data_IF_676791682444
#
_entry.id   IF_676791682444
#
_cell.length_a   1.000
_cell.length_b   1.000
_cell.length_c   1.000
_cell.angle_alpha   90.00
_cell.angle_beta   90.00
_cell.angle_gamma   90.00
#
_symmetry.space_group_name_H-M   'P 1'
#
loop_
_entity.id
_entity.type
_entity.pdbx_description
1 polymer ?
#
# COMPACT_ATOMS: atom_id res chain seq x y z
N UNK A 1 27.33 -2.54 -17.22
CA UNK A 1 27.30 -3.09 -18.19
C UNK A 1 27.92 -1.95 -19.21
N UNK A 2 28.84 -1.88 -20.27
CA UNK A 2 29.16 -0.56 -21.13
C UNK A 2 27.90 -0.69 -22.12
N UNK A 3 27.48 -1.30 -22.41
CA UNK A 3 26.12 -1.54 -23.16
C UNK A 3 24.66 -0.51 -22.36
N UNK A 4 24.79 -0.93 -20.89
CA UNK A 4 24.16 0.30 -20.45
C UNK A 4 24.41 2.27 -20.58
N UNK A 5 25.80 2.72 -20.43
CA UNK A 5 26.40 3.54 -20.06
C UNK A 5 26.76 3.79 -21.44
N UNK A 6 26.07 3.17 -22.54
CA UNK A 6 26.39 3.64 -23.74
C UNK A 6 24.92 3.71 -24.79
N UNK A 7 23.81 3.69 -23.47
CA UNK A 7 22.57 4.45 -24.09
C UNK A 7 21.37 3.21 -24.47
N UNK A 8 22.57 1.63 -24.71
CA UNK A 8 22.07 0.82 -24.98
C UNK A 8 19.83 0.14 -24.34
N UNK A 9 20.06 0.96 -23.18
CA UNK A 9 19.09 0.22 -22.58
C UNK A 9 17.72 1.49 -23.05
N UNK A 10 18.34 2.81 -23.64
CA UNK A 10 16.87 3.55 -23.88
C UNK A 10 16.68 3.01 -25.44
N UNK A 11 17.61 2.67 -26.09
CA UNK A 11 16.96 2.25 -27.67
C UNK A 11 16.34 1.12 -27.49
N UNK A 12 16.32 0.45 -26.42
CA UNK A 12 15.48 -1.19 -26.92
C UNK A 12 14.41 -0.58 -26.12
N UNK A 13 14.29 0.23 -25.12
CA UNK A 13 12.74 1.11 -24.50
C UNK A 13 12.13 2.03 -25.53
N UNK A 14 13.21 2.42 -26.03
CA UNK A 14 11.91 3.05 -27.05
C UNK A 14 11.54 2.33 -28.31
N UNK A 15 12.55 1.72 -28.58
CA UNK A 15 11.94 0.31 -29.88
C UNK A 15 10.69 -0.07 -29.45
N UNK A 16 10.90 -0.77 -27.48
CA UNK A 16 9.18 -1.60 -27.64
C UNK A 16 8.12 -0.44 -26.92
N UNK A 17 8.59 0.97 -27.13
CA UNK A 17 7.48 1.75 -26.32
C UNK A 17 6.97 2.43 -27.72
N UNK A 18 7.27 2.35 -28.67
CA UNK A 18 7.04 2.81 -30.03
C UNK A 18 5.80 2.20 -30.79
N UNK A 19 5.62 0.38 -30.34
CA UNK A 19 4.97 -0.57 -30.69
C UNK A 19 4.02 0.02 -30.66
N UNK A 20 2.73 -0.64 -31.19
CA UNK A 20 1.11 -0.68 -31.10
C UNK A 20 0.98 -1.88 -29.96
N UNK A 21 -0.12 -1.54 -29.81
CA UNK A 21 -0.57 -2.86 -29.00
C UNK A 21 -0.50 -2.92 -27.05
N UNK A 22 0.49 -1.87 -27.32
CA UNK A 22 1.19 -1.84 -25.37
C UNK A 22 1.71 -3.54 -25.13
N UNK A 23 1.13 -3.16 -23.38
CA UNK A 23 2.06 -4.24 -22.94
C UNK A 23 1.99 -5.82 -23.53
N UNK A 24 0.36 -6.30 -24.28
CA UNK A 24 0.63 -7.28 -24.91
C UNK A 24 1.53 -7.33 -26.17
N UNK A 25 1.91 -6.45 -26.58
CA UNK A 25 2.37 -6.86 -28.35
C UNK A 25 3.95 -6.76 -27.58
N UNK A 26 4.38 -5.62 -26.72
CA UNK A 26 6.10 -5.82 -26.34
C UNK A 26 6.23 -7.21 -25.75
N UNK A 27 5.10 -7.83 -24.72
CA UNK A 27 5.70 -8.84 -24.29
C UNK A 27 5.71 -10.13 -25.11
N UNK A 28 4.76 -9.92 -25.76
CA UNK A 28 4.68 -10.89 -27.39
C UNK A 28 6.06 -11.18 -27.92
N UNK A 29 6.52 -9.71 -28.06
CA UNK A 29 7.75 -9.65 -28.74
C UNK A 29 9.08 -10.17 -28.17
N UNK A 30 8.95 -9.49 -27.07
CA UNK A 30 10.14 -10.05 -26.01
C UNK A 30 10.33 -11.57 -26.09
N UNK A 31 9.01 -11.80 -26.02
CA UNK A 31 8.68 -13.43 -25.98
C UNK A 31 9.52 -14.19 -26.96
N UNK A 32 9.20 -13.58 -27.72
CA UNK A 32 9.75 -14.27 -29.73
C UNK A 32 10.92 -14.04 -29.36
N UNK A 33 11.56 -12.67 -29.06
CA UNK A 33 12.88 -12.63 -28.92
C UNK A 33 13.89 -13.45 -28.45
N UNK A 34 13.36 -13.41 -26.86
CA UNK A 34 13.98 -14.76 -25.81
C UNK A 34 13.99 -16.01 -26.65
N UNK A 35 12.87 -16.39 -26.94
CA UNK A 35 12.87 -17.66 -27.80
C UNK A 35 13.46 -18.27 -28.97
N UNK A 36 13.88 -17.27 -29.65
CA UNK A 36 14.92 -17.33 -30.58
C UNK A 36 16.14 -17.74 -30.24
N UNK A 37 16.62 -16.30 -28.89
CA UNK A 37 18.03 -16.33 -28.45
C UNK A 37 17.69 -17.11 -27.92
N UNK A 38 17.65 -18.65 -26.86
CA UNK A 38 17.16 -19.69 -26.44
C UNK A 38 18.14 -21.27 -27.49
N UNK A 39 18.08 -20.60 -28.52
CA UNK A 39 18.40 -21.50 -29.49
C UNK A 39 19.93 -21.35 -29.49
N UNK A 40 20.38 -20.49 -29.12
CA UNK A 40 22.01 -20.14 -29.32
C UNK A 40 22.99 -19.64 -28.04
N UNK A 41 22.11 -19.01 -26.87
CA UNK A 41 22.28 -18.76 -25.51
C UNK A 41 21.86 -19.73 -24.72
N UNK A 42 22.45 -19.95 -23.59
CA UNK A 42 21.67 -20.84 -22.33
C UNK A 42 21.04 -20.00 -21.54
N UNK A 43 20.36 -20.70 -20.84
CA UNK A 43 19.42 -19.79 -20.03
C UNK A 43 19.98 -19.05 -18.77
N UNK A 44 21.23 -19.51 -18.53
CA UNK A 44 22.12 -18.58 -17.66
C UNK A 44 22.22 -17.18 -17.90
N UNK A 45 22.56 -17.29 -19.68
CA UNK A 45 22.93 -16.47 -19.99
C UNK A 45 22.04 -15.44 -20.57
N UNK A 46 20.92 -16.19 -20.76
CA UNK A 46 19.95 -14.97 -21.00
C UNK A 46 19.56 -14.22 -19.53
N UNK A 47 19.17 -15.11 -18.47
CA UNK A 47 18.83 -14.76 -17.38
C UNK A 47 19.93 -13.58 -16.71
N UNK A 48 21.23 -13.46 -16.96
CA UNK A 48 22.25 -12.65 -16.23
C UNK A 48 22.49 -11.35 -17.41
N UNK A 49 21.56 -11.36 -18.99
CA UNK A 49 22.24 -10.75 -19.78
C UNK A 49 21.01 -9.79 -19.98
N UNK A 50 20.51 -10.97 -20.77
CA UNK A 50 18.97 -10.19 -21.10
C UNK A 50 17.56 -9.82 -20.34
N UNK A 51 17.45 -10.42 -19.18
CA UNK A 51 16.29 -10.78 -18.14
C UNK A 51 16.43 -9.08 -17.71
N UNK A 52 17.49 -8.56 -17.23
CA UNK A 52 17.93 -7.16 -16.33
C UNK A 52 17.56 -5.98 -17.56
N UNK A 53 17.84 -6.15 -18.48
CA UNK A 53 17.58 -5.08 -19.82
C UNK A 53 15.89 -5.34 -20.06
N UNK A 54 15.26 -6.16 -20.12
CA UNK A 54 14.02 -6.33 -20.43
C UNK A 54 12.81 -6.19 -19.20
N UNK A 55 13.12 -6.81 -18.59
CA UNK A 55 12.20 -6.94 -17.30
C UNK A 55 11.98 -5.53 -16.78
N UNK A 56 12.83 -4.85 -16.35
CA UNK A 56 12.55 -3.28 -15.86
C UNK A 56 11.42 -2.30 -17.15
N UNK A 57 11.18 -2.60 -18.61
CA UNK A 57 10.65 -2.03 -18.93
C UNK A 57 9.06 -2.65 -18.98
N UNK A 58 8.88 -3.74 -19.21
CA UNK A 58 7.96 -4.54 -19.08
C UNK A 58 7.51 -4.54 -17.43
N UNK A 59 8.07 -4.77 -16.36
CA UNK A 59 7.40 -4.36 -15.53
C UNK A 59 7.22 -2.57 -15.05
N UNK A 60 7.24 -1.58 -15.82
CA UNK A 60 7.03 -0.69 -15.60
C UNK A 60 5.58 -0.38 -16.20
N UNK A 61 5.14 -1.08 -17.46
CA UNK A 61 3.85 -0.87 -17.84
C UNK A 61 2.82 -0.96 -16.94
N UNK A 62 2.20 0.25 -16.77
CA UNK A 62 0.88 0.55 -15.69
C UNK A 62 -0.30 -0.47 -16.25
N UNK A 63 -0.59 -0.87 -17.38
CA UNK A 63 -1.77 -0.88 -18.31
C UNK A 63 -2.01 -2.76 -17.96
N UNK A 64 -1.05 -3.37 -17.45
CA UNK A 64 -0.90 -4.98 -17.28
C UNK A 64 -0.80 -4.98 -15.88
N UNK A 65 0.40 -4.27 -15.33
CA UNK A 65 0.70 -4.50 -13.87
C UNK A 65 1.22 -5.44 -13.65
N UNK A 66 1.83 -6.52 -14.03
CA UNK A 66 2.53 -8.09 -13.92
C UNK A 66 2.97 -8.11 -12.78
N UNK A 67 3.19 -9.03 -11.92
CA UNK A 67 4.51 -9.16 -11.26
C UNK A 67 5.35 -9.48 -11.76
N UNK A 68 6.37 -9.37 -11.08
CA UNK A 68 7.97 -9.84 -11.30
C UNK A 68 8.34 -11.62 -11.40
N UNK A 69 7.61 -12.07 -10.36
CA UNK A 69 7.07 -13.37 -10.19
C UNK A 69 6.74 -14.05 -11.67
N UNK A 70 5.31 -13.44 -11.92
CA UNK A 70 5.03 -14.33 -13.41
C UNK A 70 5.39 -13.62 -14.63
N UNK A 71 5.77 -12.68 -14.74
CA UNK A 71 6.97 -12.38 -15.52
C UNK A 71 8.01 -13.80 -15.68
N UNK A 72 8.66 -14.26 -15.16
CA UNK A 72 10.04 -14.92 -14.65
C UNK A 72 9.25 -16.19 -14.92
N UNK A 73 7.79 -16.42 -14.44
CA UNK A 73 7.71 -17.85 -14.93
C UNK A 73 7.28 -17.77 -16.18
N UNK A 74 6.89 -17.19 -16.90
CA UNK A 74 6.57 -16.93 -18.34
C UNK A 74 7.63 -17.20 -19.07
N UNK A 75 8.93 -16.28 -18.70
CA UNK A 75 10.16 -16.45 -19.56
C UNK A 75 10.85 -17.84 -19.20
N UNK A 76 10.95 -18.26 -17.97
CA UNK A 76 10.78 -19.64 -17.42
C UNK A 76 10.65 -20.81 -18.90
N UNK A 77 8.89 -20.84 -18.84
CA UNK A 77 8.47 -21.79 -19.77
C UNK A 77 8.57 -21.60 -20.97
N UNK A 78 8.66 -20.68 -21.83
CA UNK A 78 9.30 -20.21 -22.66
C UNK A 78 10.72 -20.64 -23.07
N UNK A 79 11.68 -20.16 -22.26
CA UNK A 79 12.99 -21.38 -22.62
C UNK A 79 12.78 -22.20 -22.03
N UNK A 80 12.21 -22.80 -21.63
CA UNK A 80 12.10 -24.60 -21.63
C UNK A 80 11.67 -24.89 -22.80
N UNK A 81 10.76 -24.29 -23.63
CA UNK A 81 9.97 -24.49 -25.07
C UNK A 81 10.99 -24.56 -25.92
N UNK A 82 12.16 -23.40 -26.24
CA UNK A 82 13.50 -22.71 -26.82
C UNK A 82 13.75 -24.35 -26.92
N UNK A 83 14.20 -24.74 -25.38
CA UNK A 83 15.33 -26.30 -25.59
C UNK A 83 15.02 -27.11 -26.12
N UNK A 84 13.27 -27.41 -26.64
CA UNK A 84 12.77 -28.25 -27.45
C UNK A 84 12.62 -28.40 -28.86
N UNK A 85 12.85 -27.18 -29.11
CA UNK A 85 12.24 -26.62 -30.33
C UNK A 85 13.71 -26.81 -31.46
N UNK A 86 13.44 -27.39 -32.92
CA UNK A 86 14.13 -27.96 -33.76
C UNK A 86 15.26 -26.68 -34.33
N UNK A 87 16.05 -26.15 -35.01
CA UNK A 87 17.21 -27.00 -35.28
C UNK A 87 17.79 -27.41 -34.03
N UNK A 88 17.98 -26.40 -32.77
CA UNK A 88 19.02 -26.34 -32.47
C UNK A 88 18.52 -26.71 -30.49
N UNK A 89 17.86 -27.42 -30.56
CA UNK A 89 17.47 -27.79 -28.99
C UNK A 89 18.26 -28.47 -28.46
N UNK A 90 19.07 -28.33 -27.52
CA UNK A 90 19.97 -29.15 -27.21
C UNK A 90 19.40 -30.64 -26.10
N UNK A 91 18.12 -30.81 -25.83
CA UNK A 91 17.79 -31.76 -25.59
C UNK A 91 17.53 -32.96 -26.66
N UNK A 92 17.53 -32.29 -27.75
CA UNK A 92 16.91 -33.63 -28.87
C UNK A 92 17.98 -33.69 -29.29
N UNK A 93 19.55 -32.77 -29.12
CA UNK A 93 20.80 -33.23 -29.56
C UNK A 93 21.04 -34.85 -28.34
N UNK A 94 20.96 -34.48 -27.03
CA UNK A 94 21.51 -35.18 -25.77
C UNK A 94 20.81 -36.48 -26.50
N UNK A 95 19.40 -36.34 -26.96
CA UNK A 95 18.70 -37.53 -27.22
C UNK A 95 19.54 -37.88 -28.68
N UNK A 96 19.68 -37.36 -29.27
CA UNK A 96 20.43 -38.16 -30.52
C UNK A 96 21.50 -38.70 -30.25
N UNK A 97 22.34 -38.47 -29.57
CA UNK A 97 23.79 -38.93 -29.09
C UNK A 97 23.67 -40.54 -28.20
N UNK A 98 22.43 -40.55 -27.61
CA UNK A 98 21.80 -41.72 -27.48
C UNK A 98 21.31 -42.76 -28.05
N UNK A 99 20.58 -42.27 -29.16
CA UNK A 99 19.87 -43.16 -29.59
C UNK A 99 19.98 -44.08 -30.88
N UNK A 100 19.54 -45.08 -30.93
CA UNK A 100 20.11 -46.14 -31.71
C UNK A 100 20.04 -45.70 -33.01
N UNK A 101 20.90 -46.46 -34.21
CA UNK A 101 21.43 -46.10 -35.59
C UNK A 101 20.02 -45.87 -36.55
N UNK A 102 18.90 -46.59 -35.75
CA UNK A 102 17.35 -47.02 -36.83
C UNK A 102 17.03 -45.82 -36.48
N UNK A 103 16.85 -45.65 -35.42
CA UNK A 103 15.70 -44.13 -34.96
C UNK A 103 16.38 -42.48 -35.86
N UNK A 104 15.69 -42.02 -37.11
CA UNK A 104 16.13 -40.80 -37.70
C UNK A 104 15.86 -40.10 -36.77
N UNK A 105 16.84 -38.67 -36.87
CA UNK A 105 16.99 -37.62 -36.61
C UNK A 105 15.59 -36.81 -36.88
N UNK A 106 14.65 -36.69 -37.80
CA UNK A 106 13.30 -36.40 -37.98
C UNK A 106 12.22 -37.22 -36.93
N UNK A 107 12.21 -38.88 -36.80
CA UNK A 107 11.71 -39.34 -35.60
C UNK A 107 12.05 -38.75 -34.32
N UNK A 108 13.16 -38.26 -33.82
CA UNK A 108 13.00 -37.61 -32.65
C UNK A 108 12.23 -36.00 -32.88
N UNK A 109 12.48 -35.55 -33.75
CA UNK A 109 11.55 -34.05 -34.25
C UNK A 109 10.20 -33.95 -34.15
N UNK A 110 9.78 -35.28 -34.68
CA UNK A 110 8.24 -35.19 -34.87
C UNK A 110 7.84 -35.61 -33.26
N UNK A 111 8.43 -36.52 -32.59
CA UNK A 111 8.14 -36.70 -31.46
C UNK A 111 8.08 -35.34 -30.25
N UNK A 112 9.22 -34.51 -30.63
CA UNK A 112 9.27 -33.22 -29.43
C UNK A 112 8.13 -32.37 -30.32
N UNK A 113 7.64 -32.56 -31.42
CA UNK A 113 6.35 -31.50 -31.63
C UNK A 113 5.44 -31.66 -30.82
N UNK A 114 4.93 -32.67 -30.38
CA UNK A 114 3.80 -32.84 -29.60
C UNK A 114 4.35 -32.41 -28.05
N UNK A 115 5.12 -32.71 -27.83
CA UNK A 115 5.93 -31.73 -26.14
C UNK A 115 5.88 -30.10 -26.75
N UNK A 116 6.38 -29.76 -27.50
CA UNK A 116 6.58 -28.73 -27.63
C UNK A 116 4.92 -27.82 -27.48
N UNK A 117 3.87 -28.57 -28.18
CA UNK A 117 2.84 -28.16 -28.24
C UNK A 117 2.04 -28.27 -26.97
N UNK A 118 2.44 -29.46 -26.28
CA UNK A 118 1.72 -29.19 -25.00
C UNK A 118 3.08 -28.08 -24.13
N UNK A 119 3.65 -27.47 -24.11
CA UNK A 119 4.15 -26.73 -23.63
C UNK A 119 3.74 -25.01 -23.92
N UNK A 120 3.30 -24.65 -25.13
CA UNK A 120 3.15 -23.58 -26.30
C UNK A 120 1.50 -23.84 -25.19
N UNK A 121 0.13 -24.63 -25.26
CA UNK A 121 -0.39 -24.75 -24.57
C UNK A 121 -0.47 -24.00 -23.09
N UNK A 122 0.69 -25.07 -22.19
CA UNK A 122 1.02 -24.74 -20.72
C UNK A 122 1.58 -22.71 -20.32
N UNK A 123 1.83 -22.44 -21.57
CA UNK A 123 2.24 -21.15 -21.54
C UNK A 123 1.30 -19.99 -21.95
N UNK A 124 0.33 -20.55 -23.07
CA UNK A 124 -1.21 -19.82 -22.92
C UNK A 124 -1.60 -19.91 -21.46
N UNK A 125 -1.50 -21.35 -20.48
CA UNK A 125 -2.67 -21.23 -19.45
C UNK A 125 -1.67 -20.35 -18.25
N UNK A 126 -0.85 -20.52 -18.23
CA UNK A 126 -0.09 -19.52 -17.55
C UNK A 126 0.00 -18.00 -18.06
N UNK A 127 -0.19 -17.52 -19.06
CA UNK A 127 -0.07 -16.29 -20.10
C UNK A 127 -1.72 -15.86 -19.34
N UNK A 128 -2.99 -16.58 -19.68
CA UNK A 128 -3.92 -16.18 -19.40
C UNK A 128 -4.66 -16.02 -17.86
N UNK A 129 -4.31 -17.18 -17.09
CA UNK A 129 -4.42 -17.14 -15.70
C UNK A 129 -3.22 -16.76 -14.67
N UNK A 130 -3.02 -15.39 -13.94
CA UNK A 130 -1.40 -15.21 -13.86
C UNK A 130 -1.94 -15.41 -12.16
N UNK A 131 -3.39 -15.92 -11.64
CA UNK A 131 -3.31 -16.73 -10.54
C UNK A 131 -2.90 -17.52 -9.83
N UNK A 132 -1.99 -18.48 -11.08
CA UNK A 132 -2.01 -19.82 -11.06
C UNK A 132 -0.23 -19.67 -10.24
N UNK A 133 0.45 -18.76 -10.68
CA UNK A 133 1.69 -18.24 -10.68
C UNK A 133 1.89 -17.22 -9.08
N UNK A 134 0.54 -16.45 -8.96
CA UNK A 134 0.95 -15.44 -8.14
C UNK A 134 0.79 -15.70 -6.69
N UNK A 135 -0.70 -17.12 -7.19
CA UNK A 135 -1.18 -17.38 -5.53
C UNK A 135 0.00 -17.78 -4.29
N UNK A 136 0.44 -19.16 -4.78
CA UNK A 136 1.30 -19.61 -3.95
C UNK A 136 2.05 -19.04 -3.13
N UNK A 137 2.99 -18.04 -3.72
CA UNK A 137 3.58 -16.88 -3.64
C UNK A 137 3.37 -16.23 -2.25
N UNK A 138 2.35 -15.42 -3.12
CA UNK A 138 1.09 -14.40 -1.90
C UNK A 138 0.80 -15.27 -0.83
N UNK A 139 0.12 -16.09 -0.72
CA UNK A 139 -0.28 -16.99 0.19
C UNK A 139 0.89 -17.66 1.24
N UNK A 140 2.09 -18.11 0.65
CA UNK A 140 2.79 -18.42 1.73
C UNK A 140 3.49 -16.96 2.42
N UNK A 141 4.03 -15.88 1.50
CA UNK A 141 4.14 -14.78 2.14
C UNK A 141 3.18 -13.99 3.26
N UNK A 142 2.04 -13.40 3.13
CA UNK A 142 1.13 -13.00 3.80
C UNK A 142 0.74 -13.83 4.77
N UNK A 143 0.76 -15.33 5.00
CA UNK A 143 0.70 -16.48 6.04
C UNK A 143 1.88 -16.51 7.05
N UNK A 144 2.78 -15.95 6.69
CA UNK A 144 4.58 -16.32 7.47
C UNK A 144 4.23 -15.12 8.51
N UNK A 145 5.58 -15.35 9.30
CA UNK A 145 5.82 -14.51 10.62
C UNK A 145 6.15 -12.98 10.11
N UNK A 146 6.99 -12.60 8.92
CA UNK A 146 7.24 -11.69 8.48
C UNK A 146 6.20 -11.04 7.80
N UNK A 147 4.89 -11.40 7.64
CA UNK A 147 3.77 -10.57 6.48
C UNK A 147 3.75 -9.09 6.94
N UNK A 148 3.68 -8.16 6.35
CA UNK A 148 3.05 -6.84 6.64
C UNK A 148 2.14 -6.60 7.22
N UNK A 149 2.08 -5.93 8.29
CA UNK A 149 1.22 -5.28 8.72
C UNK A 149 -0.20 -5.04 7.54
N UNK A 150 -1.73 -5.17 8.34
CA UNK A 150 -2.98 -5.35 7.06
C UNK A 150 -3.19 -3.56 7.27
N UNK A 151 -2.26 -2.73 7.83
CA UNK A 151 -2.52 -1.37 7.53
C UNK A 151 -1.70 -1.04 6.31
N UNK A 152 -0.85 -2.02 5.71
CA UNK A 152 0.16 -1.61 4.16
C UNK A 152 -0.74 -1.10 2.77
N UNK A 153 -0.27 0.26 2.70
CA UNK A 153 -0.68 0.34 1.40
C UNK A 153 -1.60 -0.27 0.26
N UNK A 154 -0.61 -1.22 0.39
CA UNK A 154 -0.87 -2.48 -1.23
C UNK A 154 -1.73 -3.10 -0.81
N UNK A 155 -2.23 -3.78 0.50
CA UNK A 155 -2.95 -4.48 0.84
C UNK A 155 -4.60 -3.81 0.99
N UNK A 156 -4.33 -2.66 1.11
CA UNK A 156 -5.56 -1.73 1.20
C UNK A 156 -7.13 -2.01 0.70
N UNK A 157 -6.85 -2.30 -0.85
CA UNK A 157 -7.80 -2.60 -1.79
C UNK A 157 -8.76 -4.00 -1.73
N UNK A 158 -7.85 -4.80 -1.71
CA UNK A 158 -8.57 -6.43 -1.09
C UNK A 158 -8.78 -6.28 0.39
N UNK A 159 -8.58 -5.97 1.50
CA UNK A 159 -8.75 -5.70 2.74
C UNK A 159 -10.15 -4.75 2.92
N UNK A 160 -10.22 -3.76 1.86
CA UNK A 160 -11.51 -3.13 1.65
C UNK A 160 -12.85 -4.04 1.10
N UNK A 161 -12.35 -5.01 -0.08
CA UNK A 161 -13.68 -5.99 -0.48
C UNK A 161 -13.36 -7.21 0.83
N UNK A 162 -12.36 -7.50 1.34
CA UNK A 162 -12.89 -8.61 2.82
C UNK A 162 -13.94 -7.86 3.28
N UNK A 163 -13.61 -6.44 3.98
CA UNK A 163 -14.41 -5.71 4.72
C UNK A 163 -15.70 -6.04 4.77
N UNK A 164 -16.09 -4.95 3.40
CA UNK A 164 -17.40 -4.43 2.44
C UNK A 164 -18.25 -6.15 2.68
N UNK A 165 -17.37 -6.88 2.33
CA UNK A 165 -18.65 -8.48 1.93
C UNK A 165 -18.80 -9.07 3.79
N UNK A 166 -18.21 -8.33 4.50
CA UNK A 166 -18.16 -8.64 5.85
C UNK A 166 -19.19 -7.44 6.34
N UNK A 167 -19.46 -6.28 6.21
CA UNK A 167 -20.79 -5.75 6.25
C UNK A 167 -21.48 -5.93 6.03
N UNK A 168 -21.63 -6.30 4.62
CA UNK A 168 -23.08 -6.44 3.64
C UNK A 168 -23.60 -7.73 4.75
N UNK A 169 -22.50 -8.82 5.09
CA UNK A 169 -23.08 -10.29 5.65
C UNK A 169 -23.92 -10.38 7.36
N UNK A 170 -22.76 -8.56 7.78
CA UNK A 170 -22.60 -9.43 9.54
C UNK A 170 -23.68 -7.67 9.69
N UNK A 171 -24.30 -7.04 9.11
CA UNK A 171 -24.56 -5.52 9.49
C UNK A 171 -25.25 -5.34 10.45
N UNK A 172 -26.22 -6.11 10.93
CA UNK A 172 -27.49 -6.14 11.96
C UNK A 172 -26.32 -6.78 13.30
N UNK A 173 -25.83 -7.40 13.15
CA UNK A 173 -24.69 -8.50 14.38
C UNK A 173 -23.76 -7.06 14.37
N UNK A 174 -23.24 -6.54 13.75
CA UNK A 174 -22.33 -5.31 14.12
C UNK A 174 -23.08 -4.37 14.96
N UNK A 175 -24.51 -3.42 14.53
CA UNK A 175 -25.31 -2.88 15.10
C UNK A 175 -25.85 -2.98 16.62
N UNK A 176 -25.91 -4.40 16.57
CA UNK A 176 -26.35 -4.93 17.88
C UNK A 176 -25.38 -4.79 18.69
N UNK A 177 -23.81 -5.54 18.30
CA UNK A 177 -22.79 -4.69 19.61
C UNK A 177 -22.73 -3.62 19.74
N UNK A 178 -22.68 -2.89 18.81
CA UNK A 178 -22.81 -1.49 19.09
C UNK A 178 -23.60 -0.46 19.62
N UNK A 179 -24.71 -1.17 20.14
CA UNK A 179 -26.32 -0.45 20.64
C UNK A 179 -25.86 -1.17 21.86
N UNK A 180 -25.15 -2.26 22.01
CA UNK A 180 -25.10 -3.17 23.37
C UNK A 180 -24.03 -2.31 24.27
N UNK A 181 -23.05 -2.02 23.83
CA UNK A 181 -22.17 -1.26 24.22
C UNK A 181 -22.68 0.26 24.71
N UNK A 182 -23.53 0.74 23.90
CA UNK A 182 -23.75 2.31 24.31
C UNK A 182 -24.79 1.96 25.17
N UNK A 183 -25.54 1.19 25.60
CA UNK A 183 -26.20 1.08 26.45
C UNK A 183 -25.91 0.72 27.92
N UNK A 184 -24.67 0.96 27.87
CA UNK A 184 -23.90 0.70 29.35
C UNK A 184 -24.09 1.62 29.94
N UNK A 185 -24.05 1.71 31.40
CA UNK A 185 -23.99 2.66 32.40
C UNK A 185 -22.39 3.50 32.49
N UNK A 186 -22.21 4.54 31.84
CA UNK A 186 -21.10 5.50 32.13
C UNK A 186 -20.80 6.58 33.01
N UNK A 187 -22.28 6.51 33.73
CA UNK A 187 -22.16 7.57 35.16
C UNK A 187 -20.77 8.19 35.78
N UNK A 188 -20.45 7.35 36.05
CA UNK A 188 -19.28 7.15 37.12
C UNK A 188 -17.45 7.55 36.62
N UNK A 189 -17.84 7.78 34.90
CA UNK A 189 -16.64 8.29 34.21
C UNK A 189 -16.21 9.67 34.15
N UNK A 190 -15.23 10.22 34.54
CA UNK A 190 -14.95 11.78 34.01
C UNK A 190 -15.32 11.94 32.54
N UNK A 191 -15.73 13.58 32.91
CA UNK A 191 -16.45 13.79 31.10
C UNK A 191 -15.45 13.99 30.27
N UNK A 192 -14.33 14.11 30.07
CA UNK A 192 -13.12 13.73 29.39
C UNK A 192 -13.43 12.65 28.59
N UNK A 193 -13.51 11.41 29.52
CA UNK A 193 -13.22 9.89 29.41
C UNK A 193 -14.65 9.31 28.67
N UNK A 194 -15.73 10.19 29.03
CA UNK A 194 -16.86 9.91 27.89
C UNK A 194 -17.45 10.78 26.92
N UNK A 195 -16.36 11.94 27.15
CA UNK A 195 -16.45 12.45 25.17
C UNK A 195 -15.64 11.34 24.45
N UNK A 196 -14.75 10.70 24.96
CA UNK A 196 -13.95 9.66 23.97
C UNK A 196 -14.70 8.35 23.84
N UNK A 197 -15.63 8.10 24.68
CA UNK A 197 -17.32 7.18 24.12
C UNK A 197 -17.90 7.72 23.20
N UNK A 198 -18.47 8.62 23.54
CA UNK A 198 -19.42 9.48 22.37
C UNK A 198 -18.99 9.53 21.21
N UNK A 199 -17.47 10.07 21.17
CA UNK A 199 -16.52 10.19 19.74
C UNK A 199 -16.25 8.83 19.25
N UNK A 200 -16.47 7.86 19.72
CA UNK A 200 -16.21 6.44 19.36
C UNK A 200 -17.52 6.04 18.50
N UNK A 201 -18.66 6.00 19.55
CA UNK A 201 -20.07 5.27 19.44
C UNK A 201 -20.45 6.57 17.80
N UNK A 202 -20.34 7.47 17.77
CA UNK A 202 -20.30 8.47 16.78
C UNK A 202 -19.67 8.44 14.95
N UNK A 203 -18.58 8.08 15.57
CA UNK A 203 -17.69 7.06 14.31
C UNK A 203 -17.93 5.81 13.79
N UNK A 204 -18.57 5.26 14.88
CA UNK A 204 -18.61 3.36 14.84
C UNK A 204 -20.21 3.90 13.62
N UNK A 205 -20.83 4.48 14.43
CA UNK A 205 -22.47 4.57 13.57
C UNK A 205 -22.46 5.29 12.11
N UNK A 206 -21.51 6.17 11.83
CA UNK A 206 -21.49 6.64 10.96
C UNK A 206 -20.89 5.76 9.59
N UNK A 207 -20.24 4.88 10.70
CA UNK A 207 -19.43 4.18 9.30
C UNK A 207 -20.35 3.42 8.62
N UNK A 208 -20.69 3.24 8.13
CA UNK A 208 -22.28 2.00 7.17
C UNK A 208 -22.71 3.33 6.37
N UNK A 209 -23.15 4.35 6.77
CA UNK A 209 -23.41 5.77 5.46
C UNK A 209 -22.06 6.11 4.74
N UNK A 210 -20.79 5.64 5.16
CA UNK A 210 -19.47 6.37 4.86
C UNK A 210 -18.98 4.80 3.82
N UNK A 211 -19.25 3.51 4.14
CA UNK A 211 -19.32 2.34 3.43
C UNK A 211 -20.41 2.80 2.31
N UNK A 212 -21.73 2.98 2.16
CA UNK A 212 -22.28 2.82 1.31
C UNK A 212 -21.58 4.22 0.49
N UNK A 213 -21.27 5.45 0.79
CA UNK A 213 -20.70 6.28 -0.19
C UNK A 213 -19.95 5.96 -0.71
N UNK A 214 -18.85 5.13 -0.13
CA UNK A 214 -17.30 4.87 -1.16
C UNK A 214 -18.17 3.68 -2.08
N UNK A 215 -18.77 2.80 -1.71
CA UNK A 215 -19.45 1.84 -2.89
C UNK A 215 -19.94 2.76 -4.00
N UNK A 216 -21.13 3.72 -3.90
CA UNK A 216 -21.67 4.38 -4.60
C UNK A 216 -20.17 5.71 -5.27
N UNK A 217 -19.24 6.17 -4.97
CA UNK A 217 -18.61 7.04 -5.45
C UNK A 217 -17.66 5.62 -6.35
N UNK A 218 -17.18 4.59 -6.04
CA UNK A 218 -16.40 3.59 -6.61
C UNK A 218 -17.35 3.04 -7.79
N UNK A 219 -18.28 2.69 -7.79
CA UNK A 219 -19.21 2.48 -8.97
C UNK A 219 -19.07 3.33 -9.71
N UNK A 220 -19.77 4.98 -9.82
CA UNK A 220 -19.53 5.73 -10.32
C UNK A 220 -18.23 5.57 -11.24
N UNK A 221 -17.53 5.66 -10.89
CA UNK A 221 -15.77 5.61 -11.42
C UNK A 221 -15.71 4.63 -12.43
N UNK A 222 -15.93 3.12 -11.81
CA UNK A 222 -16.41 2.45 -12.21
C UNK A 222 -16.97 1.88 -13.97
N UNK A 223 -17.88 2.73 -13.78
CA UNK A 223 -19.14 3.21 -15.03
C UNK A 223 -18.35 4.42 -15.99
N UNK A 224 -17.62 4.75 -15.35
CA UNK A 224 -17.07 6.40 -16.30
C UNK A 224 -15.93 5.91 -16.72
N UNK A 225 -14.72 4.85 -16.48
CA UNK A 225 -13.57 4.51 -16.52
C UNK A 225 -13.79 3.79 -18.26
N UNK A 226 -15.02 2.98 -18.43
CA UNK A 226 -15.01 1.61 -19.04
C UNK A 226 -14.84 2.62 -20.83
N UNK A 227 -15.76 4.18 -21.02
CA UNK A 227 -15.59 5.00 -22.14
C UNK A 227 -14.21 5.73 -22.02
N UNK A 228 -13.82 5.94 -21.07
CA UNK A 228 -12.84 7.18 -20.56
C UNK A 228 -11.17 6.21 -21.09
N UNK A 229 -11.03 4.80 -20.40
CA UNK A 229 -9.76 4.51 -20.77
C UNK A 229 -9.31 4.45 -21.71
N UNK A 230 -9.82 4.28 -23.34
CA UNK A 230 -9.28 4.46 -24.65
C UNK A 230 -8.98 5.93 -25.03
N UNK A 231 -9.85 6.61 -24.65
CA UNK A 231 -9.96 8.18 -24.72
C UNK A 231 -8.41 8.30 -23.81
N UNK A 232 -8.70 8.15 -22.67
CA UNK A 232 -7.17 8.39 -21.86
C UNK A 232 -5.80 7.71 -22.50
N UNK A 233 -5.96 6.71 -23.22
CA UNK A 233 -5.03 5.87 -23.40
C UNK A 233 -4.42 6.90 -24.82
N UNK A 234 -4.99 7.21 -25.33
CA UNK A 234 -5.38 7.43 -27.20
C UNK A 234 -4.31 8.75 -26.85
N UNK A 235 -5.15 9.86 -26.14
CA UNK A 235 -4.44 11.07 -25.58
C UNK A 235 -3.37 10.84 -25.11
N UNK A 236 -2.53 10.10 -24.06
CA UNK A 236 -1.89 10.09 -23.00
C UNK A 236 -0.57 9.30 -23.99
N UNK A 237 -0.54 8.35 -25.16
CA UNK A 237 -0.22 8.59 -26.15
C UNK A 237 0.77 9.60 -27.01
N UNK A 238 -0.18 10.29 -27.75
CA UNK A 238 0.15 11.49 -28.16
C UNK A 238 1.19 12.77 -27.65
N UNK A 239 0.90 12.60 -25.94
CA UNK A 239 1.31 13.37 -25.13
C UNK A 239 2.75 13.19 -24.77
N UNK A 240 3.37 11.75 -25.26
CA UNK A 240 4.06 10.74 -24.41
C UNK A 240 5.15 11.06 -25.73
N UNK A 241 4.87 11.47 -26.67
CA UNK A 241 5.20 11.42 -28.10
C UNK A 241 5.54 13.21 -28.24
N UNK A 242 4.98 14.20 -27.98
CA UNK A 242 5.00 14.98 -28.41
C UNK A 242 6.02 15.55 -26.93
N UNK A 243 5.90 14.80 -25.84
CA UNK A 243 7.14 14.90 -24.73
C UNK A 243 8.56 14.66 -24.92
N UNK A 244 8.90 13.18 -26.16
CA UNK A 244 9.88 12.59 -26.69
C UNK A 244 9.82 13.95 -27.99
N UNK A 245 9.46 14.28 -28.75
CA UNK A 245 10.09 15.79 -29.35
C UNK A 245 10.24 17.05 -28.91
N UNK A 246 10.02 17.18 -27.72
CA UNK A 246 10.29 18.28 -27.07
C UNK A 246 11.68 17.77 -26.82
N UNK A 247 11.85 17.32 -25.77
CA UNK A 247 13.46 16.32 -25.56
C UNK A 247 14.33 16.78 -26.96
N UNK A 248 13.69 15.69 -27.85
CA UNK A 248 14.85 15.95 -28.78
C UNK A 248 15.01 17.53 -29.21
N UNK A 249 13.73 18.12 -29.62
CA UNK A 249 14.38 19.15 -30.00
C UNK A 249 15.32 20.44 -29.15
N UNK A 250 15.20 20.33 -27.61
CA UNK A 250 15.84 20.88 -26.79
C UNK A 250 17.65 20.17 -26.68
N UNK A 251 17.62 19.06 -27.45
CA UNK A 251 18.95 18.17 -27.15
C UNK A 251 19.40 18.77 -28.66
N UNK A 252 18.67 18.85 -30.30
CA UNK A 252 19.41 19.37 -30.85
C UNK A 252 19.88 21.27 -30.89
N UNK A 253 19.08 21.76 -30.25
CA UNK A 253 19.09 22.60 -29.66
C UNK A 253 20.65 23.32 -29.11
N UNK A 254 20.73 22.26 -28.18
CA UNK A 254 22.08 21.78 -27.55
C UNK A 254 23.10 21.92 -28.18
N UNK A 255 23.34 21.21 -29.57
CA UNK A 255 23.81 20.51 -30.37
C UNK A 255 24.35 21.54 -31.02
N UNK A 256 23.48 22.12 -31.84
CA UNK A 256 23.43 23.44 -32.42
C UNK A 256 24.77 24.79 -31.61
N UNK A 257 24.02 24.75 -30.39
CA UNK A 257 25.08 25.66 -29.26
C UNK A 257 26.58 25.28 -29.42
N UNK A 258 26.78 23.96 -29.42
CA UNK A 258 28.19 23.35 -29.24
C UNK A 258 28.85 23.28 -30.81
N UNK A 259 28.24 23.29 -31.52
CA UNK A 259 29.43 23.19 -33.16
C UNK A 259 29.82 24.77 -33.50
N UNK A 260 30.87 24.32 -33.62
CA UNK A 260 31.84 25.54 -34.35
C UNK A 260 31.25 26.46 -35.17
N UNK A 261 31.29 27.66 -35.40
CA UNK A 261 31.27 28.34 -35.90
C UNK A 261 31.13 28.75 -37.40
N UNK A 262 32.40 27.75 -37.97
CA UNK A 262 32.08 27.81 -39.32
C UNK A 262 31.64 26.27 -39.96
N UNK A 263 31.01 25.55 -39.17
CA UNK A 263 29.74 24.10 -39.74
C UNK A 263 28.78 24.30 -39.93
N UNK A 264 28.80 25.42 -41.02
CA UNK A 264 27.11 25.95 -41.66
C UNK A 264 26.03 24.67 -41.96
N UNK A 265 26.83 24.21 -42.84
CA UNK A 265 25.87 22.93 -43.52
C UNK A 265 25.25 22.13 -42.33
N UNK A 266 25.83 21.64 -41.08
CA UNK A 266 25.87 20.60 -39.96
C UNK A 266 24.50 21.14 -39.04
N UNK A 267 25.49 23.07 -39.10
CA UNK A 267 23.71 23.60 -38.17
C UNK A 267 22.30 23.83 -39.08
N UNK A 268 22.20 24.33 -40.38
CA UNK A 268 21.11 24.03 -41.08
C UNK A 268 20.93 22.94 -41.15
N UNK A 269 21.47 21.64 -41.47
CA UNK A 269 21.65 20.02 -41.04
C UNK A 269 20.15 20.08 -39.82
N UNK A 270 20.52 20.46 -38.65
CA UNK A 270 19.73 20.30 -37.65
C UNK A 270 18.68 21.56 -37.32
N UNK A 271 19.03 22.56 -37.69
CA UNK A 271 17.55 23.29 -37.94
C UNK A 271 16.58 22.49 -38.53
N UNK A 272 16.81 22.36 -39.70
CA UNK A 272 15.64 21.51 -40.33
C UNK A 272 14.98 20.73 -39.74
N UNK A 273 16.04 19.42 -39.34
CA UNK A 273 15.33 18.48 -38.10
C UNK A 273 14.39 19.14 -37.01
N UNK A 274 14.70 20.08 -36.41
CA UNK A 274 13.87 20.83 -35.75
C UNK A 274 12.86 21.08 -36.05
N UNK A 275 12.53 21.49 -37.21
CA UNK A 275 11.62 22.60 -38.13
C UNK A 275 10.58 21.23 -38.45
N UNK A 276 10.93 19.65 -38.46
CA UNK A 276 10.51 18.71 -39.20
C UNK A 276 9.58 18.12 -37.76
N UNK A 277 10.45 18.43 -36.41
CA UNK A 277 10.16 18.11 -35.53
C UNK A 277 8.85 18.81 -35.08
N UNK A 278 8.81 19.97 -35.29
CA UNK A 278 8.31 21.14 -34.70
C UNK A 278 6.50 20.98 -35.51
N UNK A 279 6.76 20.41 -36.70
CA UNK A 279 5.65 20.21 -37.55
C UNK A 279 4.73 19.03 -37.15
N UNK A 280 5.69 18.16 -36.70
CA UNK A 280 4.87 16.88 -36.44
C UNK A 280 4.49 17.22 -34.99
N UNK A 281 5.24 17.76 -34.22
CA UNK A 281 4.72 17.90 -32.78
C UNK A 281 3.25 19.02 -33.00
N UNK A 282 2.83 19.54 -33.75
CA UNK A 282 1.39 20.62 -34.98
C UNK A 282 0.67 19.87 -34.99
N UNK A 283 0.98 18.86 -35.84
CA UNK A 283 -0.07 17.98 -36.06
C UNK A 283 -0.74 16.67 -34.97
N UNK A 284 0.46 16.26 -34.42
CA UNK A 284 -0.30 15.28 -33.08
C UNK A 284 -0.85 16.51 -32.18
N UNK A 285 -1.16 18.01 -31.86
CA UNK A 285 -1.70 18.51 -31.17
C UNK A 285 -3.00 18.70 -31.69
N UNK A 286 -3.18 18.66 -33.15
CA UNK A 286 -4.42 19.06 -33.96
C UNK A 286 -5.17 17.68 -33.55
N UNK A 287 -4.40 16.52 -33.61
CA UNK A 287 -5.25 15.05 -33.39
C UNK A 287 -5.64 14.57 -31.97
N UNK A 288 -5.69 15.69 -31.29
CA UNK A 288 -5.94 15.57 -29.70
C UNK A 288 -7.88 15.73 -30.26
N UNK A 289 -8.45 14.97 -29.44
CA UNK A 289 -9.95 15.06 -29.38
C UNK A 289 -10.34 16.04 -28.71
N UNK A 290 -11.20 17.25 -29.30
CA UNK A 290 -11.82 17.99 -28.30
C UNK A 290 -12.80 17.87 -26.89
N UNK A 291 -13.08 16.88 -27.00
CA UNK A 291 -14.23 16.26 -25.83
C UNK A 291 -12.74 15.81 -24.78
N UNK A 292 -11.60 15.61 -25.20
CA UNK A 292 -10.62 15.43 -23.91
C UNK A 292 -10.24 16.34 -22.91
N UNK A 293 -10.69 17.62 -22.86
CA UNK A 293 -10.12 18.67 -22.00
C UNK A 293 -11.86 18.63 -20.88
N UNK A 294 -12.84 18.53 -21.49
CA UNK A 294 -14.32 18.25 -20.82
C UNK A 294 -14.25 16.51 -19.81
N UNK A 295 -13.96 15.68 -20.98
CA UNK A 295 -13.80 14.23 -20.07
C UNK A 295 -12.51 14.06 -18.92
N UNK A 296 -11.91 14.59 -19.55
CA UNK A 296 -10.70 14.57 -18.30
C UNK A 296 -10.83 15.62 -17.01
N UNK A 297 -11.71 16.52 -16.89
CA UNK A 297 -11.91 17.18 -15.91
C UNK A 297 -13.16 16.81 -15.01
N UNK A 298 -14.41 15.87 -16.00
CA UNK A 298 -15.24 14.99 -15.14
C UNK A 298 -14.09 14.07 -14.58
N UNK A 299 -13.65 13.13 -15.31
CA UNK A 299 -12.69 12.18 -14.53
C UNK A 299 -11.84 12.48 -13.36
N UNK A 300 -10.77 13.83 -13.61
CA UNK A 300 -10.54 14.19 -12.22
C UNK A 300 -11.42 14.89 -11.21
N UNK A 301 -13.00 15.24 -10.94
CA UNK A 301 -13.99 15.38 -10.42
C UNK A 301 -14.37 13.81 -9.69
N UNK A 302 -14.52 12.92 -10.45
CA UNK A 302 -15.27 11.49 -10.18
C UNK A 302 -13.94 11.04 -8.87
N UNK A 303 -13.09 10.87 -9.71
CA UNK A 303 -11.27 10.53 -8.96
C UNK A 303 -11.28 10.85 -7.97
N UNK A 304 -11.34 12.11 -7.52
CA UNK A 304 -11.23 12.90 -6.16
C UNK A 304 -12.21 12.80 -5.68
N UNK A 305 -13.34 12.50 -5.68
CA UNK A 305 -14.55 12.22 -4.99
C UNK A 305 -14.41 10.67 -4.43
N UNK A 306 -14.19 9.68 -5.29
CA UNK A 306 -13.69 8.23 -5.07
C UNK A 306 -12.57 8.45 -3.66
N UNK A 307 -11.70 8.75 -3.93
CA UNK A 307 -10.73 9.27 -3.19
C UNK A 307 -10.57 9.87 -1.82
N UNK A 308 -11.93 11.35 -1.59
CA UNK A 308 -12.03 11.42 -0.88
C UNK A 308 -12.92 10.85 0.70
N UNK A 309 -13.81 10.11 -0.18
CA UNK A 309 -14.59 9.03 0.31
C UNK A 309 -14.07 7.63 1.25
N UNK A 310 -12.85 7.01 0.31
CA UNK A 310 -12.27 5.86 0.34
C UNK A 310 -11.34 7.11 1.86
N UNK A 311 -10.44 8.07 1.74
CA UNK A 311 -9.60 8.58 2.76
C UNK A 311 -10.72 8.69 4.10
N UNK A 312 -11.84 9.27 3.76
CA UNK A 312 -12.57 10.25 4.73
C UNK A 312 -13.26 8.37 5.98
N UNK A 313 -13.34 7.34 4.72
CA UNK A 313 -14.30 5.87 5.36
C UNK A 313 -12.70 5.41 6.02
N UNK A 314 -11.68 5.21 6.12
CA UNK A 314 -10.05 4.87 6.29
C UNK A 314 -10.10 5.63 7.31
N UNK A 315 -9.62 7.22 7.38
CA UNK A 315 -9.92 7.60 8.74
C UNK A 315 -10.37 7.66 10.06
N UNK A 316 -11.97 7.50 9.42
CA UNK A 316 -13.02 7.51 10.45
C UNK A 316 -12.94 5.77 10.95
N UNK A 317 -12.80 4.61 10.54
CA UNK A 317 -12.35 3.67 11.18
C UNK A 317 -11.69 3.02 12.12
N UNK A 318 -10.52 4.09 11.13
CA UNK A 318 -9.09 3.65 12.17
C UNK A 318 -9.27 4.52 13.79
N UNK A 319 -9.81 5.98 13.70
CA UNK A 319 -9.72 6.25 14.36
C UNK A 319 -10.84 5.98 15.83
N UNK A 320 -12.06 5.33 15.21
CA UNK A 320 -13.17 4.60 15.82
C UNK A 320 -11.92 3.47 16.78
N UNK A 321 -11.51 3.06 15.81
CA UNK A 321 -11.17 1.46 16.72
C UNK A 321 -10.04 2.19 17.48
N UNK A 322 -9.52 2.90 17.24
CA UNK A 322 -8.19 3.77 18.35
C UNK A 322 -8.37 3.85 19.25
N UNK A 323 -9.62 4.93 19.65
CA UNK A 323 -10.32 5.35 20.74
C UNK A 323 -11.10 4.23 21.64
N UNK A 324 -11.46 3.07 20.87
CA UNK A 324 -11.53 1.55 21.56
C UNK A 324 -10.35 1.19 22.15
N UNK A 325 -9.27 1.22 21.82
CA UNK A 325 -7.34 0.61 21.86
C UNK A 325 -7.66 1.68 23.18
N UNK A 326 -7.90 3.21 22.91
CA UNK A 326 -7.28 4.04 24.44
C UNK A 326 -8.26 3.45 25.76
N UNK A 327 -9.43 3.29 25.65
CA UNK A 327 -10.61 3.31 26.71
C UNK A 327 -9.74 1.85 27.13
N UNK A 328 -9.76 0.69 26.66
CA UNK A 328 -9.37 -0.38 27.08
C UNK A 328 -8.13 -0.58 27.76
N UNK A 329 -7.01 0.35 27.18
CA UNK A 329 -6.26 0.77 27.78
C UNK A 329 -5.79 1.36 28.98
N UNK A 330 -6.44 2.44 29.19
CA UNK A 330 -6.87 3.30 30.65
C UNK A 330 -7.66 2.51 31.54
N UNK A 331 -8.42 1.69 31.03
CA UNK A 331 -8.97 0.64 31.80
C UNK A 331 -8.28 -0.38 32.59
N UNK A 332 -7.15 -0.95 31.46
CA UNK A 332 -6.20 -1.71 32.25
C UNK A 332 -5.17 -1.04 33.03
N UNK A 333 -4.79 -0.15 32.74
CA UNK A 333 -3.54 0.60 33.10
C UNK A 333 -4.19 0.89 34.86
N UNK A 334 -5.45 0.74 34.90
CA UNK A 334 -5.46 1.07 37.30
C UNK A 334 -5.19 0.29 37.96
N UNK A 335 -4.38 -0.50 37.32
CA UNK A 335 -3.88 -1.63 38.33
C UNK A 335 -2.80 -1.12 38.60
N UNK A 336 -1.59 -0.56 37.64
CA UNK A 336 -0.18 0.33 37.56
C UNK A 336 -0.70 1.25 38.71
N UNK A 337 -1.95 2.28 38.30
CA UNK A 337 -1.98 3.05 39.27
C UNK A 337 -2.55 3.43 40.38
N UNK A 338 -2.82 2.24 40.63
CA UNK A 338 -3.29 2.04 42.34
C UNK A 338 -1.71 1.38 42.72
N UNK A 339 -1.07 0.95 42.45
CA UNK A 339 0.32 0.44 43.02
C UNK A 339 1.15 2.02 43.34
N UNK A 340 0.48 3.03 42.99
CA UNK A 340 1.19 4.32 43.57
C UNK A 340 1.00 4.94 44.69
N UNK A 341 -0.49 4.18 45.00
CA UNK A 341 -1.15 4.95 46.15
C UNK A 341 -0.38 5.21 47.18
N UNK A 342 0.78 4.29 47.44
CA UNK A 342 1.85 4.52 48.44
C UNK A 342 2.70 5.91 48.10
N UNK A 343 3.29 5.65 47.34
CA UNK A 343 4.02 6.92 46.22
C UNK A 343 3.19 8.41 46.86
N UNK A 344 2.01 8.29 46.69
CA UNK A 344 1.24 9.63 46.93
C UNK A 344 0.90 9.95 48.12
N UNK A 345 0.86 9.27 48.75
CA UNK A 345 0.52 9.17 50.07
C UNK A 345 2.16 9.16 51.09
N UNK A 346 3.65 8.86 50.48
CA UNK A 346 4.78 9.48 50.95
C UNK A 346 4.68 11.00 50.46
N UNK A 347 4.18 11.35 49.47
CA UNK A 347 4.59 12.64 48.67
C UNK A 347 3.66 13.51 49.44
N UNK A 348 2.01 12.88 49.82
CA UNK A 348 1.49 14.02 50.61
C UNK A 348 2.21 14.26 51.94
N UNK A 349 2.48 13.30 52.76
CA UNK A 349 3.24 13.80 53.79
C UNK A 349 4.58 14.15 53.75
N UNK A 350 5.09 14.53 52.96
CA UNK A 350 6.44 15.76 52.84
C UNK A 350 5.96 16.91 52.40
N UNK A 351 5.18 17.17 51.82
CA UNK A 351 4.60 18.39 50.98
C UNK A 351 3.90 19.30 52.73
N UNK A 352 3.10 18.39 53.49
CA UNK A 352 2.56 18.76 54.94
C UNK A 352 3.38 19.03 55.68
N UNK A 353 4.48 18.22 55.35
CA UNK A 353 5.95 18.50 56.38
C UNK A 353 7.19 19.93 56.37
N UNK A 354 6.87 20.49 55.46
CA UNK A 354 7.14 21.06 54.36
C UNK A 354 8.52 20.76 53.70
N UNK A 355 8.86 18.95 53.46
CA UNK A 355 9.97 18.83 53.00
C UNK A 355 10.19 18.75 51.44
N UNK A 356 9.82 20.40 51.02
CA UNK A 356 10.04 20.32 49.82
C UNK A 356 11.02 19.86 48.55
N UNK A 357 12.49 20.13 48.63
CA UNK A 357 13.62 19.03 48.02
C UNK A 357 13.40 18.25 48.11
N UNK A 358 12.85 17.05 48.85
CA UNK A 358 12.62 16.24 48.75
C UNK A 358 11.04 15.14 47.72
N UNK A 359 10.05 16.77 48.47
CA UNK A 359 9.23 16.50 47.44
C UNK A 359 9.23 16.28 45.98
N UNK A 360 9.83 17.39 45.51
CA UNK A 360 10.56 17.58 43.86
C UNK A 360 10.85 16.65 43.25
N UNK A 361 12.26 15.46 44.16
CA UNK A 361 12.51 14.42 43.85
C UNK A 361 11.20 13.25 43.57
N UNK A 362 10.46 13.39 44.91
CA UNK A 362 9.22 12.25 44.24
C UNK A 362 8.38 12.57 43.23
N UNK A 363 8.28 13.78 43.15
CA UNK A 363 7.32 14.16 41.86
C UNK A 363 7.86 13.75 40.83
N UNK A 364 9.34 14.14 40.35
CA UNK A 364 10.30 13.65 39.17
C UNK A 364 10.07 12.51 39.00
N UNK A 365 10.00 11.27 40.06
CA UNK A 365 10.12 9.74 40.02
C UNK A 365 8.59 9.54 39.60
N UNK A 366 7.20 10.53 40.45
CA UNK A 366 5.85 9.97 40.09
C UNK A 366 5.52 10.38 38.60
N UNK A 367 6.72 11.54 37.72
CA UNK A 367 6.36 11.61 36.19
C UNK A 367 6.95 10.48 35.73
N UNK A 368 8.07 10.01 35.69
CA UNK A 368 8.37 8.56 34.84
C UNK A 368 7.24 7.60 34.83
N UNK A 369 6.90 6.93 36.48
CA UNK A 369 6.12 6.26 36.69
C UNK A 369 4.84 6.50 36.03
N UNK A 370 4.27 7.29 35.67
CA UNK A 370 3.07 8.10 35.29
C UNK A 370 2.84 8.16 33.60
N UNK A 371 4.39 8.57 33.84
CA UNK A 371 4.18 8.29 31.97
C UNK A 371 4.14 7.11 31.19
N UNK A 372 4.33 5.63 32.01
CA UNK A 372 3.50 4.39 31.35
C UNK A 372 2.27 4.10 31.66
N UNK A 373 1.97 5.09 32.14
CA UNK A 373 0.41 4.80 32.37
C UNK A 373 -0.69 5.89 31.19
N UNK A 374 -1.56 5.10 31.14
CA UNK A 374 -2.48 5.64 29.85
C UNK A 374 -3.42 6.42 30.41
N UNK A 375 -3.40 7.57 30.21
CA UNK A 375 -4.27 8.91 30.46
C UNK A 375 -4.35 9.53 31.67
N UNK A 376 -3.28 9.59 32.05
CA UNK A 376 -2.99 10.45 33.44
C UNK A 376 -2.31 12.04 33.33
N UNK A 377 -2.57 12.28 32.24
CA UNK A 377 -1.99 14.12 31.94
C UNK A 377 -2.55 15.65 32.69
N UNK A 378 -4.08 14.90 33.21
CA UNK A 378 -4.46 15.61 34.22
C UNK A 378 -3.88 15.88 35.45
N UNK A 379 -3.56 14.68 35.69
CA UNK A 379 -2.51 14.31 36.87
C UNK A 379 -1.17 14.86 36.92
N UNK A 380 -0.56 14.48 35.84
CA UNK A 380 0.93 14.60 35.52
C UNK A 380 0.68 16.90 35.64
N UNK A 381 0.24 17.25 35.02
CA UNK A 381 0.26 18.79 34.97
C UNK A 381 0.05 19.18 36.11
N UNK A 382 -1.12 18.73 37.47
CA UNK A 382 -1.11 18.92 38.77
C UNK A 382 0.24 18.40 39.86
N UNK A 383 0.69 17.52 38.88
CA UNK A 383 2.04 17.74 40.10
C UNK A 383 3.16 18.76 39.23
N UNK A 384 2.74 19.29 38.02
CA UNK A 384 4.15 20.46 37.78
C UNK A 384 3.88 21.25 37.93
N UNK A 385 2.25 22.13 38.65
CA UNK A 385 1.51 22.68 39.22
C UNK A 385 2.42 23.17 40.55
N UNK A 386 2.57 21.96 41.17
CA UNK A 386 3.37 21.56 42.35
C UNK A 386 4.53 22.28 42.28
N UNK A 387 5.48 21.41 41.33
CA UNK A 387 6.71 21.60 40.99
C UNK A 387 7.21 22.91 41.00
N UNK A 388 6.05 23.99 40.34
CA UNK A 388 5.97 25.40 39.45
C UNK A 388 5.83 26.23 40.69
N UNK A 389 5.12 25.93 41.96
CA UNK A 389 5.34 26.50 43.10
C UNK A 389 5.95 26.14 44.23
N UNK A 390 6.87 25.27 43.95
CA UNK A 390 8.05 25.15 44.98
C UNK A 390 9.47 25.65 44.33
N UNK A 391 9.26 25.95 42.81
CA UNK A 391 10.75 26.71 41.96
C UNK A 391 10.47 28.41 42.15
N UNK A 392 9.02 28.40 42.07
CA UNK A 392 8.70 30.23 42.28
C UNK A 392 9.60 31.28 43.08
N UNK A 393 9.88 32.05 42.81
CA UNK A 393 10.59 33.29 43.57
C UNK A 393 10.38 33.58 44.95
N UNK A 394 8.85 33.56 44.56
CA UNK A 394 8.29 34.00 46.63
C UNK A 394 7.39 32.17 46.44
N UNK A 395 7.91 31.46 47.34
CA UNK A 395 7.01 30.50 47.98
C UNK A 395 5.80 30.85 48.61
N UNK A 396 5.05 30.06 47.78
CA UNK A 396 3.97 29.99 48.39
C UNK A 396 3.07 29.11 48.80
N UNK A 397 3.39 28.62 49.98
CA UNK A 397 2.62 26.91 50.50
C UNK A 397 1.51 27.20 50.85
N UNK A 398 0.44 27.68 51.13
CA UNK A 398 -0.90 27.11 50.67
C UNK A 398 -1.06 27.42 49.44
N UNK A 399 -0.53 27.82 47.58
CA UNK A 399 -0.49 27.15 47.05
C UNK A 399 -0.46 25.74 46.88
N UNK A 400 0.80 25.37 47.16
CA UNK A 400 1.31 24.17 47.49
C UNK A 400 0.69 23.13 47.86
N UNK A 401 0.13 23.45 49.29
CA UNK A 401 -0.64 22.82 49.89
C UNK A 401 -2.35 22.25 48.96
N UNK A 402 -2.13 23.44 48.43
CA UNK A 402 -3.95 23.62 47.97
C UNK A 402 -3.65 22.53 46.88
N UNK A 403 -2.77 22.63 46.04
CA UNK A 403 -2.60 22.17 44.34
C UNK A 403 -2.08 20.59 44.80
N UNK A 404 -1.50 20.06 46.35
CA UNK A 404 -1.33 18.60 46.28
C UNK A 404 -2.40 17.92 46.92
N UNK A 405 -3.44 18.77 47.53
CA UNK A 405 -5.04 17.93 47.72
C UNK A 405 -5.67 18.11 46.38
N UNK A 406 -5.51 19.04 45.48
CA UNK A 406 -6.21 18.27 44.09
C UNK A 406 -5.64 17.31 43.51
N UNK A 407 -4.41 17.32 43.17
CA UNK A 407 -3.80 16.30 42.90
C UNK A 407 -3.72 14.78 43.95
N UNK A 408 -4.25 14.85 45.04
CA UNK A 408 -4.20 13.87 45.72
C UNK A 408 -6.28 13.33 45.47
N UNK A 409 -7.06 14.27 45.63
CA UNK A 409 -8.24 14.28 45.30
C UNK A 409 -8.21 13.49 43.45
N UNK A 410 -7.85 13.70 42.63
CA UNK A 410 -7.97 13.94 41.33
C UNK A 410 -6.94 12.29 41.15
N UNK A 411 -6.00 11.84 41.88
CA UNK A 411 -5.40 10.18 41.96
C UNK A 411 -6.69 9.44 42.53
N UNK A 412 -7.56 9.62 43.48
CA UNK A 412 -8.66 8.82 44.05
C UNK A 412 -9.51 9.01 43.02
N UNK A 413 -9.96 9.56 42.44
CA UNK A 413 -10.80 9.67 41.48
C UNK A 413 -10.88 9.00 40.32
N UNK A 414 -9.48 9.02 39.90
CA UNK A 414 -9.29 8.12 38.38
C UNK A 414 -8.83 6.87 39.59
N UNK A 415 -8.33 6.43 40.24
CA UNK A 415 -8.30 5.26 41.23
C UNK A 415 -9.33 4.56 40.78
N UNK A 416 -10.57 5.47 41.35
CA UNK A 416 -12.13 4.96 41.91
C UNK A 416 -12.51 4.26 40.80
N UNK A 417 -12.73 5.26 39.63
CA UNK A 417 -13.45 4.87 38.15
C UNK A 417 -13.00 4.09 37.55
N UNK A 418 -11.55 3.82 37.61
CA UNK A 418 -11.17 2.88 37.02
C UNK A 418 -11.65 1.25 37.29
N UNK A 419 -11.40 1.38 38.49
CA UNK A 419 -12.11 0.10 39.63
C UNK A 419 -13.07 -0.15 39.37
N UNK A 420 -13.80 0.71 39.19
CA UNK A 420 -15.30 0.73 38.45
C UNK A 420 -15.20 -0.17 37.42
N UNK A 421 -14.66 0.46 36.04
CA UNK A 421 -14.71 0.66 34.93
C UNK A 421 -14.29 -0.83 34.75
N UNK A 422 -13.23 -1.56 35.46
CA UNK A 422 -12.60 -3.04 35.46
C UNK A 422 -13.81 -3.94 36.01
N UNK A 423 -14.31 -3.57 36.84
CA UNK A 423 -15.12 -4.52 37.01
C UNK A 423 -16.80 -4.75 36.29
N UNK A 424 -17.10 -3.77 36.05
CA UNK A 424 -18.20 -3.34 35.12
C UNK A 424 -18.41 -3.43 33.40
N UNK A 425 -17.05 -3.32 32.74
CA UNK A 425 -16.75 -2.57 31.41
C UNK A 425 -16.02 -3.79 30.97
N UNK A 426 -15.06 -4.23 31.79
CA UNK A 426 -14.16 -4.79 30.78
C UNK A 426 -14.34 -5.89 29.98
N UNK A 427 -15.07 -6.83 30.88
CA UNK A 427 -15.84 -8.09 30.07
C UNK A 427 -16.72 -7.27 28.73
N UNK A 428 -17.52 -6.40 28.97
CA UNK A 428 -18.37 -6.05 27.88
C UNK A 428 -17.46 -5.42 26.58
N UNK A 429 -16.30 -4.69 26.89
CA UNK A 429 -15.12 -3.81 25.58
C UNK A 429 -14.58 -4.92 25.26
N UNK A 430 -14.19 -6.20 25.87
CA UNK A 430 -13.43 -7.21 25.42
C UNK A 430 -14.41 -7.74 24.37
N UNK A 431 -15.77 -8.45 24.61
CA UNK A 431 -16.58 -9.23 23.87
C UNK A 431 -16.84 -8.32 22.26
N UNK A 432 -17.11 -6.60 22.73
CA UNK A 432 -17.16 -6.07 21.95
C UNK A 432 -16.34 -5.57 20.73
N UNK A 433 -14.85 -5.71 21.54
CA UNK A 433 -13.64 -5.20 20.28
C UNK A 433 -13.28 -6.63 19.66
N UNK A 434 -13.87 -7.95 19.98
CA UNK A 434 -14.10 -9.42 19.28
C UNK A 434 -14.84 -8.94 18.33
N UNK A 435 -16.05 -8.43 17.88
CA UNK A 435 -16.90 -8.05 17.51
C UNK A 435 -16.86 -7.53 16.49
N UNK A 436 -15.99 -6.13 16.26
CA UNK A 436 -15.50 -5.36 15.50
C UNK A 436 -13.77 -5.70 15.25
N UNK A 437 -12.96 -6.37 15.61
CA UNK A 437 -11.61 -6.52 14.91
C UNK A 437 -11.36 -6.89 13.82
N UNK A 438 -12.16 -7.99 12.77
CA UNK A 438 -12.19 -8.07 12.16
C UNK A 438 -12.76 -7.10 11.05
N UNK A 439 -13.47 -6.12 11.62
CA UNK A 439 -14.11 -5.36 10.39
C UNK A 439 -13.61 -3.94 10.51
N UNK A 440 -14.16 -3.22 11.63
CA UNK A 440 -13.49 -1.88 11.82
C UNK A 440 -12.10 -1.78 12.49
N UNK A 441 -11.38 -2.69 13.11
CA UNK A 441 -10.15 -2.79 13.66
C UNK A 441 -8.90 -3.42 12.62
N UNK A 442 -9.66 -4.04 11.83
CA UNK A 442 -8.67 -4.88 11.12
C UNK A 442 -7.50 -4.19 10.53
N UNK A 443 -7.36 -3.10 10.28
CA UNK A 443 -6.11 -2.06 9.85
C UNK A 443 -5.29 -2.10 10.80
N UNK A 444 -5.34 -2.03 11.97
CA UNK A 444 -4.82 -1.77 13.16
C UNK A 444 -4.80 -3.11 13.91
N UNK A 445 -4.86 -3.66 13.32
CA UNK A 445 -4.49 -5.59 13.62
C UNK A 445 -2.71 -5.58 13.08
N UNK A 446 -1.71 -5.92 14.52
CA UNK A 446 -0.86 -6.72 14.16
C UNK A 446 -0.14 -7.77 12.87
N UNK A 447 -1.12 -8.09 12.37
CA UNK A 447 -1.13 -9.40 11.41
C UNK A 447 -2.56 -9.80 11.05
N UNK A 448 -2.54 -10.00 9.77
CA UNK A 448 -3.64 -10.90 9.13
C UNK A 448 -3.95 -11.83 9.96
N UNK A 449 -5.23 -12.59 10.05
CA UNK A 449 -5.31 -13.54 10.49
C UNK A 449 -4.96 -14.99 9.25
N UNK A 450 -5.22 -16.19 9.24
CA UNK A 450 -5.47 -17.15 8.16
C UNK A 450 -6.26 -17.12 7.38
N UNK A 451 -7.40 -16.99 7.51
CA UNK A 451 -8.50 -16.66 6.86
C UNK A 451 -8.39 -15.23 5.98
N UNK A 452 -8.24 -14.16 6.44
CA UNK A 452 -7.78 -12.95 5.80
C UNK A 452 -6.44 -13.05 4.90
N UNK A 453 -5.81 -13.54 5.21
CA UNK A 453 -4.36 -13.53 4.66
C UNK A 453 -4.27 -14.94 3.46
N UNK A 454 -5.57 -15.54 3.41
CA UNK A 454 -6.00 -15.91 1.92
C UNK A 454 -6.85 -15.68 0.96
N UNK A 455 -7.85 -14.86 1.63
CA UNK A 455 -8.36 -14.30 0.83
C UNK A 455 -7.63 -12.83 -0.25
N UNK A 456 -7.03 -12.19 0.66
CA UNK A 456 -5.83 -11.28 0.57
C UNK A 456 -5.17 -11.51 -0.78
N UNK A 457 -4.43 -12.70 -0.69
CA UNK A 457 -3.45 -13.68 -1.47
C UNK A 457 -3.96 -13.59 -2.96
N UNK A 458 -5.49 -14.19 -2.90
CA UNK A 458 -5.97 -14.55 -3.72
C UNK A 458 -6.69 -13.80 -4.80
N UNK A 459 -6.91 -12.15 -4.31
CA UNK A 459 -7.22 -10.98 -4.46
C UNK A 459 -6.08 -10.70 -5.22
N UNK A 460 -4.64 -10.47 -4.77
CA UNK A 460 -3.42 -10.28 -4.56
C UNK A 460 -3.22 -10.72 -6.01
N UNK A 461 -3.49 -11.79 -6.86
CA UNK A 461 -2.89 -12.72 -7.76
C UNK A 461 -3.24 -12.38 -9.08
N UNK A 462 -4.46 -11.31 -8.66
CA UNK A 462 -4.71 -10.70 -10.10
C UNK A 462 -4.37 -9.56 -10.78
N UNK A 463 -3.88 -9.67 -12.01
CA UNK A 463 -3.54 -8.43 -12.75
C UNK A 463 -4.27 -7.36 -12.83
N UNK A 464 -4.35 -6.34 -12.59
CA UNK A 464 -5.05 -4.91 -12.38
C UNK A 464 -4.61 -3.86 -13.12
N UNK A 465 -5.31 -2.78 -14.32
CA UNK A 465 -4.76 -1.90 -14.54
C UNK A 465 -4.97 -0.36 -13.88
N UNK A 466 -3.63 -0.21 -13.51
CA UNK A 466 -3.58 1.17 -12.81
C UNK A 466 -3.45 2.11 -13.55
N UNK A 467 -3.27 2.34 -15.02
CA UNK A 467 -2.93 3.36 -15.78
C UNK A 467 -3.47 4.81 -15.69
N UNK A 468 -5.19 4.67 -15.57
CA UNK A 468 -5.58 5.89 -15.28
C UNK A 468 -5.01 6.50 -13.98
N UNK A 469 -3.95 6.14 -13.34
CA UNK A 469 -3.36 6.69 -11.86
C UNK A 469 -2.29 7.29 -12.21
N UNK A 470 -1.92 7.01 -13.51
CA UNK A 470 -0.53 7.88 -13.98
C UNK A 470 -1.33 8.64 -15.50
#
# INVERSE_FOLDING_TARGET
>A
SAFRAFGGEELVRDFLQDLPGGFWTQFIVVMAVIFLLGFFLDFIEIAVVVVPIIAPILLAETSANVTAVWLGVMIGVNLQTSFLTPPFGFALFYLRGVAPKHIATLDIWKGAVAFIILQLIGLGIVGFYPTLVNYLPNRVYLTSKVAPPPMNPRLQYCLQEYKFANYDNNENQLKTAISSIQAANLDYLPEDKVEIFDSHFEKTSSIFDLVKKVKTTDNEYNLFIKDYRDLHFKVRKKQKKILKIDKNIKRLEAEIRNLDKDDVSDKNNIQLKIEDLKLEKKDLNKNIPKEWKEKNNQFKKIYKAKNIATKRYRKNVDQAYDELIQIKTFIKDGELLENLSKDFEVLNNKIINMELDNAQKDIDILFEKLSEISGTDELSNKLDDIISAIDSDEVDNEKIVSSNYEAQSLFNDEVNWRNKASQSLADKLEKYDLSIKDTIGLRLQSRLTKKQAKFVSKCRSVHRDISLNF
#
